data_IF_520409328354
#
_entry.id   IF_520409328354
#
_cell.length_a   1.000
_cell.length_b   1.000
_cell.length_c   1.000
_cell.angle_alpha   90.00
_cell.angle_beta   90.00
_cell.angle_gamma   90.00
#
_symmetry.space_group_name_H-M   'P 1'
#
loop_
_entity.id
_entity.type
_entity.pdbx_description
1 polymer ?
#
# COMPACT_ATOMS: atom_id res chain seq x y z
N UNK A 1 24.55 -34.94 0.21
CA UNK A 1 23.88 -34.49 1.63
C UNK A 1 24.32 -34.01 2.56
N UNK A 2 24.05 -32.85 3.39
CA UNK A 2 22.72 -32.40 3.44
C UNK A 2 23.14 -30.89 2.32
N UNK A 3 21.72 -30.69 1.96
CA UNK A 3 19.95 -29.43 2.82
C UNK A 3 21.00 -28.94 3.15
N UNK A 4 20.59 -27.25 2.65
CA UNK A 4 19.78 -26.53 1.62
C UNK A 4 18.85 -26.20 2.75
N UNK A 5 18.78 -24.86 3.03
CA UNK A 5 18.21 -23.55 3.75
C UNK A 5 18.35 -22.98 3.89
N UNK A 6 18.48 -21.54 4.02
CA UNK A 6 17.99 -20.79 4.87
C UNK A 6 18.01 -19.29 3.84
N UNK A 7 17.03 -19.08 3.62
CA UNK A 7 16.02 -18.26 3.10
C UNK A 7 15.47 -17.95 4.15
N UNK A 8 15.38 -16.93 4.54
CA UNK A 8 15.39 -15.86 5.54
C UNK A 8 13.99 -15.67 5.46
N UNK A 9 12.71 -16.15 5.89
CA UNK A 9 11.65 -16.14 5.88
C UNK A 9 11.30 -14.29 6.18
N UNK A 10 10.74 -13.45 5.61
CA UNK A 10 10.82 -12.24 5.71
C UNK A 10 9.22 -12.93 6.67
N UNK A 11 9.07 -12.00 7.95
CA UNK A 11 8.07 -12.64 8.64
C UNK A 11 6.77 -11.24 8.80
N UNK A 12 5.87 -12.09 7.85
CA UNK A 12 4.83 -11.48 7.60
C UNK A 12 4.21 -11.46 8.85
N UNK A 13 3.94 -10.12 8.64
CA UNK A 13 3.38 -9.13 10.33
C UNK A 13 1.78 -8.54 9.55
N UNK A 14 0.86 -10.14 10.16
CA UNK A 14 -1.13 -9.54 9.99
C UNK A 14 -1.31 -8.59 10.91
N UNK A 15 -2.21 -7.84 10.53
CA UNK A 15 -2.82 -6.45 11.64
C UNK A 15 -4.47 -7.11 12.11
N UNK A 16 -4.39 -7.29 13.27
CA UNK A 16 -5.87 -7.12 13.90
C UNK A 16 -6.62 -5.85 14.36
N UNK A 17 -7.66 -5.29 13.48
CA UNK A 17 -7.84 -4.48 14.09
C UNK A 17 -9.24 -4.32 14.84
N UNK A 18 -9.63 -3.97 15.80
CA UNK A 18 -11.23 -3.77 16.63
C UNK A 18 -11.73 -2.77 16.57
N UNK A 19 -13.02 -2.69 15.62
CA UNK A 19 -13.56 -0.67 15.45
C UNK A 19 -14.67 -1.21 16.73
N UNK A 20 -15.10 0.05 17.12
CA UNK A 20 -16.43 0.32 18.00
C UNK A 20 -17.46 0.27 17.19
N UNK A 21 -17.33 0.93 16.27
CA UNK A 21 -18.51 1.17 15.01
C UNK A 21 -17.81 0.62 13.73
N UNK A 22 -19.14 0.49 12.78
CA UNK A 22 -18.88 0.15 11.53
C UNK A 22 -18.27 1.64 10.90
N UNK A 23 -18.33 2.55 10.81
CA UNK A 23 -17.76 3.38 9.68
C UNK A 23 -16.02 3.46 10.23
N UNK A 24 -15.98 3.70 11.87
CA UNK A 24 -14.86 3.65 11.66
C UNK A 24 -13.73 2.37 11.50
N UNK A 25 -14.28 1.59 11.39
CA UNK A 25 -14.07 -0.03 10.78
C UNK A 25 -13.94 0.29 8.99
N UNK A 26 -14.67 0.91 8.45
CA UNK A 26 -14.46 1.36 7.08
C UNK A 26 -13.40 1.83 6.85
N UNK A 27 -12.58 3.42 7.74
CA UNK A 27 -11.97 4.24 7.63
C UNK A 27 -10.77 3.44 7.70
N UNK A 28 -10.94 2.97 8.62
CA UNK A 28 -9.33 1.79 9.07
C UNK A 28 -8.93 0.65 7.74
N UNK A 29 -10.09 0.38 7.18
CA UNK A 29 -9.92 -0.15 6.50
C UNK A 29 -9.47 -0.28 4.92
N UNK A 30 -10.18 1.36 4.21
CA UNK A 30 -9.82 2.08 3.75
C UNK A 30 -8.30 2.68 3.70
N UNK A 31 -7.67 3.27 4.91
CA UNK A 31 -6.86 3.60 5.20
C UNK A 31 -5.75 1.96 4.62
N UNK A 32 -5.95 1.14 5.11
CA UNK A 32 -4.95 0.03 5.19
C UNK A 32 -4.55 -0.26 3.45
N UNK A 33 -5.89 -0.75 3.00
CA UNK A 33 -6.05 -1.42 1.56
C UNK A 33 -5.20 -0.43 0.83
N UNK A 34 -4.97 0.67 1.01
CA UNK A 34 -4.33 1.75 -0.07
C UNK A 34 -2.37 1.48 -0.11
N UNK A 35 -1.98 0.51 0.98
CA UNK A 35 -0.75 0.50 1.18
C UNK A 35 -0.70 -1.78 0.55
N UNK A 36 -1.89 -2.12 -0.30
CA UNK A 36 -1.71 -2.93 -0.97
C UNK A 36 -2.03 -4.25 0.17
N UNK A 37 -2.93 -4.23 0.86
CA UNK A 37 -3.16 -4.89 1.86
C UNK A 37 -4.34 -5.64 1.75
N UNK A 38 -4.54 -7.28 1.84
CA UNK A 38 -5.78 -7.73 1.76
C UNK A 38 -6.59 -7.52 2.95
N UNK A 39 -7.53 -6.52 2.51
CA UNK A 39 -8.30 -6.02 4.05
C UNK A 39 -9.85 -7.03 3.78
N UNK A 40 -9.63 -7.71 5.24
CA UNK A 40 -11.31 -8.52 5.47
C UNK A 40 -12.18 -7.73 6.31
N UNK A 41 -13.20 -7.35 6.46
CA UNK A 41 -14.18 -6.62 7.49
C UNK A 41 -15.08 -7.85 7.66
N UNK A 42 -14.82 -8.60 8.54
CA UNK A 42 -15.46 -9.80 9.36
C UNK A 42 -16.69 -8.87 10.53
N UNK A 43 -18.32 -9.44 9.80
CA UNK A 43 -19.44 -9.07 10.47
C UNK A 43 -19.79 -10.32 12.15
N UNK A 44 -19.14 -11.59 11.76
CA UNK A 44 -19.34 -12.20 12.70
C UNK A 44 -18.31 -12.70 13.10
N UNK A 45 -17.66 -12.89 14.11
CA UNK A 45 -16.18 -13.80 14.67
C UNK A 45 -16.73 -15.03 14.64
N UNK A 46 -17.48 -15.35 15.35
CA UNK A 46 -17.48 -16.83 14.95
C UNK A 46 -17.26 -17.96 13.74
N UNK A 47 -17.35 -16.68 13.05
CA UNK A 47 -17.07 -17.60 11.57
C UNK A 47 -15.72 -17.42 11.23
N UNK A 48 -14.75 -16.66 12.15
CA UNK A 48 -13.56 -16.29 12.06
C UNK A 48 -12.47 -17.70 11.71
N UNK A 49 -12.28 -18.09 10.77
CA UNK A 49 -10.55 -19.17 10.75
C UNK A 49 -9.59 -18.55 9.81
N UNK A 50 -8.99 -19.95 9.68
CA UNK A 50 -7.53 -19.82 9.51
C UNK A 50 -7.41 -18.92 7.73
N UNK A 51 -8.03 -19.29 7.40
CA UNK A 51 -8.44 -18.98 5.78
C UNK A 51 -8.97 -17.68 5.64
N UNK A 52 -9.93 -16.95 6.64
CA UNK A 52 -10.40 -15.56 6.35
C UNK A 52 -9.19 -14.68 7.28
N UNK A 53 -8.31 -14.94 7.27
CA UNK A 53 -7.03 -13.98 8.09
C UNK A 53 -6.21 -13.72 6.68
N UNK A 54 -6.63 -12.27 6.36
CA UNK A 54 -5.51 -11.41 5.34
C UNK A 54 -4.72 -11.12 6.19
N UNK A 55 -3.84 -10.07 5.19
CA UNK A 55 -3.42 -9.17 5.81
C UNK A 55 -3.66 -8.25 7.23
N UNK A 56 -5.14 -7.35 7.13
CA UNK A 56 -5.42 -6.77 7.63
C UNK A 56 -7.00 -7.66 7.94
N UNK A 57 -6.89 -8.43 8.68
CA UNK A 57 -8.10 -8.43 9.43
C UNK A 57 -9.23 -7.23 10.23
N UNK A 58 -10.55 -6.75 9.96
CA UNK A 58 -10.97 -5.75 10.56
C UNK A 58 -12.26 -6.36 11.18
N UNK A 59 -12.43 -6.53 12.65
CA UNK A 59 -13.40 -6.58 13.12
C UNK A 59 -14.67 -5.49 14.11
N UNK A 60 -15.81 -5.52 13.18
CA UNK A 60 -16.65 -4.30 13.96
C UNK A 60 -17.73 -4.79 15.24
N UNK A 61 -17.38 -4.69 16.34
CA UNK A 61 -18.36 -5.12 17.90
C UNK A 61 -19.42 -3.81 17.79
N UNK A 62 -19.37 -3.07 16.94
CA UNK A 62 -20.79 -2.03 17.05
C UNK A 62 -21.23 -1.62 18.61
N UNK A 63 -19.77 -1.44 19.41
CA UNK A 63 -20.07 -1.61 21.08
C UNK A 63 -19.66 0.06 21.84
N UNK A 64 -19.76 1.22 20.90
CA UNK A 64 -19.65 2.46 21.27
C UNK A 64 -20.46 3.06 22.17
N UNK A 65 -22.00 2.56 21.72
CA UNK A 65 -23.28 2.76 23.09
C UNK A 65 -23.29 2.19 23.58
N UNK A 66 -22.72 1.34 23.85
CA UNK A 66 -22.92 -0.09 24.90
C UNK A 66 -22.83 -0.08 26.21
N UNK A 67 -23.04 -1.03 27.10
CA UNK A 67 -22.53 -0.29 28.39
C UNK A 67 -20.61 -0.96 28.60
N UNK A 68 -19.87 -0.22 29.40
CA UNK A 68 -18.40 -0.62 29.01
C UNK A 68 -18.39 -1.95 29.29
N UNK A 69 -19.20 -2.91 30.16
CA UNK A 69 -18.83 -4.22 30.34
C UNK A 69 -19.03 -5.23 28.95
N UNK A 70 -20.34 -4.56 28.36
CA UNK A 70 -20.74 -5.13 27.23
C UNK A 70 -19.65 -5.30 25.88
N UNK A 71 -19.14 -4.27 25.72
CA UNK A 71 -18.18 -3.53 24.86
C UNK A 71 -16.53 -4.19 25.05
N UNK A 72 -16.55 -4.55 26.61
CA UNK A 72 -15.56 -5.35 26.62
C UNK A 72 -15.72 -6.50 26.42
N UNK A 73 -16.67 -7.48 26.94
CA UNK A 73 -16.79 -8.98 26.50
C UNK A 73 -16.83 -8.89 25.21
N UNK A 74 -17.21 -7.96 24.14
CA UNK A 74 -17.47 -8.04 22.51
C UNK A 74 -15.99 -7.58 22.33
N UNK A 75 -15.61 -7.06 22.85
CA UNK A 75 -13.56 -6.94 22.56
C UNK A 75 -12.54 -7.88 22.63
N UNK A 76 -13.46 -8.73 23.91
CA UNK A 76 -12.31 -10.02 23.95
C UNK A 76 -12.60 -11.12 23.22
N UNK A 77 -13.97 -11.20 22.89
CA UNK A 77 -14.48 -12.22 22.21
C UNK A 77 -13.79 -12.21 20.50
N UNK A 78 -13.68 -10.51 19.79
CA UNK A 78 -13.04 -10.63 18.80
C UNK A 78 -11.35 -10.80 18.61
N UNK A 79 -10.88 -10.39 19.89
CA UNK A 79 -9.57 -10.71 20.43
C UNK A 79 -9.14 -12.11 20.14
N UNK A 80 -10.05 -12.78 21.25
CA UNK A 80 -9.82 -14.44 21.22
C UNK A 80 -10.09 -15.42 19.81
N UNK A 81 -11.21 -14.77 18.88
CA UNK A 81 -11.65 -15.16 17.86
C UNK A 81 -10.22 -15.35 16.67
N UNK A 82 -9.55 -14.26 16.91
CA UNK A 82 -8.33 -13.82 15.80
C UNK A 82 -7.28 -14.82 16.37
N UNK A 83 -7.21 -14.66 17.38
CA UNK A 83 -5.94 -15.66 18.09
C UNK A 83 -6.32 -16.80 17.72
N UNK A 84 -7.41 -17.32 18.25
CA UNK A 84 -8.10 -18.82 18.00
C UNK A 84 -7.74 -19.09 16.52
N UNK A 85 -8.21 -18.24 15.46
CA UNK A 85 -8.06 -18.30 14.30
C UNK A 85 -6.28 -18.65 13.48
N UNK A 86 -5.44 -18.54 14.77
CA UNK A 86 -4.09 -18.61 14.29
C UNK A 86 -3.59 -17.16 13.98
N UNK A 87 -4.20 -16.07 14.00
CA UNK A 87 -3.43 -14.48 13.91
C UNK A 87 -2.19 -14.10 14.94
N UNK A 88 -1.46 -13.73 14.18
CA UNK A 88 -0.16 -13.23 14.57
C UNK A 88 0.40 -12.30 14.13
N UNK A 89 0.28 -11.05 15.23
CA UNK A 89 0.86 -9.51 14.65
C UNK A 89 0.79 -8.31 15.18
N UNK A 90 0.29 -7.36 14.63
CA UNK A 90 0.10 -6.60 15.39
C UNK A 90 -1.87 -6.45 16.12
N UNK A 91 -2.15 -5.83 16.95
CA UNK A 91 -3.61 -5.28 17.17
C UNK A 91 -3.54 -3.92 17.52
N UNK A 92 -4.90 -3.08 16.61
CA UNK A 92 -5.42 -1.84 16.76
C UNK A 92 -6.23 -1.87 17.56
N UNK A 93 -6.78 -1.32 18.17
CA UNK A 93 -8.02 -0.86 18.83
C UNK A 93 -8.32 0.73 18.24
N UNK A 94 -9.04 0.29 17.17
CA UNK A 94 -9.60 1.57 16.88
C UNK A 94 -10.71 1.88 18.00
N UNK A 95 -10.40 3.54 18.49
CA UNK A 95 -11.17 3.90 18.75
C UNK A 95 -11.87 5.63 18.00
N UNK A 96 -12.57 6.53 18.41
CA UNK A 96 -13.62 7.40 18.22
C UNK A 96 -11.78 8.52 18.45
N UNK A 97 -11.59 9.19 17.50
CA UNK A 97 -11.17 10.06 17.59
C UNK A 97 -11.05 11.23 18.51
N UNK A 98 -12.47 11.64 18.78
CA UNK A 98 -13.49 12.17 19.76
C UNK A 98 -13.57 11.71 21.07
N UNK A 99 -13.36 10.45 21.49
CA UNK A 99 -12.74 9.94 22.84
C UNK A 99 -14.57 9.30 22.95
N UNK A 100 -15.75 9.45 22.11
CA UNK A 100 -17.04 8.65 22.29
C UNK A 100 -16.15 7.30 22.71
N UNK A 101 -17.77 6.49 23.73
CA UNK A 101 -17.67 5.43 23.36
C UNK A 101 -17.28 4.73 25.04
N UNK A 102 -16.41 3.33 24.58
CA UNK A 102 -15.91 2.61 26.09
C UNK A 102 -14.32 2.51 25.98
N UNK A 103 -13.32 3.37 25.61
CA UNK A 103 -12.29 3.15 25.32
C UNK A 103 -11.17 2.42 26.46
N UNK A 104 -11.88 3.04 27.63
CA UNK A 104 -10.97 2.17 28.89
C UNK A 104 -11.48 0.87 28.88
N UNK A 105 -12.53 0.39 28.96
CA UNK A 105 -12.87 -0.78 29.25
C UNK A 105 -12.38 -1.29 27.95
N UNK A 106 -12.68 -1.46 26.73
CA UNK A 106 -12.30 -1.97 25.69
C UNK A 106 -10.85 -2.19 25.67
N UNK A 107 -9.77 -1.39 26.00
CA UNK A 107 -8.30 -1.32 25.58
C UNK A 107 -7.53 -2.30 26.86
N UNK A 108 -8.55 -2.39 28.33
CA UNK A 108 -8.06 -3.37 29.37
C UNK A 108 -8.45 -4.81 28.92
N UNK A 109 -9.70 -4.97 28.26
CA UNK A 109 -10.16 -6.25 27.24
C UNK A 109 -9.23 -7.04 26.77
N UNK A 110 -8.63 -5.93 25.83
CA UNK A 110 -7.36 -7.01 24.87
C UNK A 110 -6.44 -6.76 25.26
N UNK A 111 -5.79 -6.09 26.23
CA UNK A 111 -4.71 -6.13 26.98
C UNK A 111 -4.85 -7.30 27.68
N UNK A 112 -5.79 -8.00 28.41
CA UNK A 112 -6.23 -8.81 29.03
C UNK A 112 -5.98 -10.71 28.18
N UNK A 113 -6.88 -10.61 27.02
CA UNK A 113 -6.81 -11.50 26.36
C UNK A 113 -5.37 -11.79 25.54
N UNK A 114 -4.74 -10.37 24.75
CA UNK A 114 -3.77 -10.44 24.01
C UNK A 114 -2.32 -11.09 24.98
N UNK A 115 -2.62 -10.72 26.19
CA UNK A 115 -1.61 -10.95 27.24
C UNK A 115 -0.38 -9.58 26.98
N UNK A 116 -0.75 -8.61 26.21
CA UNK A 116 0.04 -7.60 26.31
C UNK A 116 0.17 -6.93 27.65
N UNK A 117 1.79 -6.37 27.64
CA UNK A 117 2.26 -5.43 28.86
C UNK A 117 1.89 -4.21 28.48
N UNK A 118 1.83 -3.15 27.09
CA UNK A 118 1.68 -1.74 27.30
C UNK A 118 0.67 -1.43 25.93
N UNK A 119 -0.30 -0.70 26.37
CA UNK A 119 -0.72 0.23 25.30
C UNK A 119 -0.37 1.48 24.90
N UNK A 120 -0.28 1.79 23.84
CA UNK A 120 0.43 3.08 23.46
C UNK A 120 -1.41 3.72 22.85
N UNK A 121 -1.94 5.06 23.22
CA UNK A 121 -3.04 5.76 22.86
C UNK A 121 -2.35 7.17 22.34
N UNK A 122 -3.27 6.72 21.23
CA UNK A 122 -2.46 7.99 20.19
C UNK A 122 -4.17 8.20 19.59
N UNK A 123 -4.97 9.19 20.18
CA UNK A 123 -6.33 9.15 19.44
C UNK A 123 -6.59 10.23 17.91
N UNK A 124 -5.01 11.16 17.96
CA UNK A 124 -4.83 12.32 17.15
C UNK A 124 -5.55 11.65 15.85
N UNK A 125 -6.06 12.61 14.88
CA UNK A 125 -6.30 11.89 13.49
C UNK A 125 -5.82 13.72 13.11
N UNK A 126 -4.64 13.98 12.43
CA UNK A 126 -3.97 15.72 12.14
C UNK A 126 -4.62 15.85 10.74
N UNK A 127 -4.75 15.29 9.97
CA UNK A 127 -5.14 15.31 8.27
C UNK A 127 -6.75 15.54 8.51
N UNK A 128 -7.67 14.93 10.03
CA UNK A 128 -9.08 15.55 9.40
C UNK A 128 -8.85 16.11 11.09
N UNK A 129 -7.94 17.23 11.33
CA UNK A 129 -7.97 18.32 12.33
C UNK A 129 -8.31 18.01 13.85
N UNK A 130 -8.17 16.67 14.16
CA UNK A 130 -7.79 15.94 15.56
C UNK A 130 -6.50 15.51 15.84
N UNK A 131 -6.18 17.13 17.25
CA UNK A 131 -4.73 16.82 17.54
C UNK A 131 -4.88 16.12 18.84
N UNK A 132 -4.05 15.86 19.74
CA UNK A 132 -3.58 15.59 21.26
C UNK A 132 -2.37 16.40 21.40
N UNK A 133 -2.81 17.72 22.30
CA UNK A 133 -1.90 18.32 23.34
C UNK A 133 -1.96 18.16 24.53
N UNK A 134 -1.29 18.28 25.48
CA UNK A 134 -0.94 17.91 26.52
C UNK A 134 -2.10 17.21 27.44
N UNK A 135 -1.99 15.65 26.50
CA UNK A 135 -2.94 14.65 27.15
C UNK A 135 -3.77 15.22 26.76
N UNK A 136 -4.79 16.37 26.47
CA UNK A 136 -6.33 16.69 26.29
C UNK A 136 -6.52 16.16 24.26
N UNK A 137 -7.92 16.21 23.93
CA UNK A 137 -7.97 16.30 22.24
C UNK A 137 -8.80 17.64 22.10
N UNK A 138 -8.05 17.95 20.80
CA UNK A 138 -8.45 19.41 20.27
C UNK A 138 -9.36 18.88 19.10
N UNK A 139 -10.06 19.60 18.30
CA UNK A 139 -10.84 19.44 17.38
C UNK A 139 -10.67 20.91 16.75
N UNK A 140 -10.42 20.97 15.55
CA UNK A 140 -9.89 22.37 14.80
C UNK A 140 -9.86 23.32 15.34
N UNK A 141 -8.49 22.87 16.37
CA UNK A 141 -8.27 24.18 17.50
C UNK A 141 -9.16 24.64 18.48
N UNK A 142 -10.37 23.65 18.59
CA UNK A 142 -11.01 24.04 20.28
C UNK A 142 -11.05 22.43 20.69
N UNK A 143 -11.00 22.74 22.12
CA UNK A 143 -11.03 21.78 23.23
C UNK A 143 -12.04 20.73 22.90
N UNK A 144 -12.04 19.28 22.80
CA UNK A 144 -13.03 18.45 22.50
C UNK A 144 -14.37 18.83 23.30
N UNK A 145 -14.17 19.27 24.90
CA UNK A 145 -15.60 19.41 25.45
C UNK A 145 -16.12 21.16 25.23
N UNK A 146 -15.54 21.62 23.94
CA UNK A 146 -16.25 23.01 24.02
C UNK A 146 -16.37 22.63 22.22
N UNK A 147 -16.86 21.02 21.79
CA UNK A 147 -17.56 21.21 20.18
C UNK A 147 -18.82 20.47 20.50
N UNK A 148 -19.67 19.93 19.55
CA UNK A 148 -20.50 19.32 19.22
C UNK A 148 -20.52 17.61 19.49
N UNK A 149 -19.06 17.09 19.88
CA UNK A 149 -19.37 15.75 20.44
C UNK A 149 -19.55 15.53 22.03
N UNK A 150 -19.20 17.02 22.57
CA UNK A 150 -19.12 16.94 24.16
C UNK A 150 -21.32 16.64 24.31
N UNK A 151 -21.66 17.38 23.39
CA UNK A 151 -23.54 16.89 23.69
C UNK A 151 -23.69 15.69 22.43
N UNK A 152 -22.92 14.97 21.93
CA UNK A 152 -23.41 13.47 20.76
C UNK A 152 -25.21 13.24 21.48
N UNK A 153 -26.17 13.36 20.96
CA UNK A 153 -26.96 12.29 21.66
C UNK A 153 -27.23 10.90 22.17
N UNK A 154 -25.83 9.94 21.99
CA UNK A 154 -25.81 9.24 22.53
C UNK A 154 -24.93 8.69 23.62
N UNK A 155 -23.64 9.30 23.57
CA UNK A 155 -22.76 8.92 23.34
C UNK A 155 -21.84 10.49 23.75
N UNK A 156 -22.10 11.16 24.89
CA UNK A 156 -21.36 12.61 25.11
C UNK A 156 -19.99 12.40 25.83
N UNK A 157 -19.30 13.81 25.30
CA UNK A 157 -17.82 13.56 26.00
C UNK A 157 -17.88 14.89 26.73
N UNK A 158 -17.88 13.96 28.40
CA UNK A 158 -17.55 15.38 29.57
C UNK A 158 -16.04 15.58 29.68
N UNK A 159 -15.33 15.25 29.43
CA UNK A 159 -13.73 15.32 29.16
C UNK A 159 -12.99 15.38 27.93
N UNK A 160 -12.06 16.59 27.85
CA UNK A 160 -11.37 16.52 26.66
C UNK A 160 -9.96 15.33 26.91
N UNK A 161 -9.41 15.50 28.00
CA UNK A 161 -8.23 14.65 28.44
C UNK A 161 -8.56 13.49 28.45
N UNK A 162 -7.06 12.54 27.81
CA UNK A 162 -7.59 11.03 27.53
C UNK A 162 -7.14 10.71 28.43
N UNK A 163 -6.75 10.21 29.77
CA UNK A 163 -6.35 10.01 30.65
C UNK A 163 -7.53 10.09 31.42
N UNK A 164 -8.35 11.02 31.95
CA UNK A 164 -9.67 10.73 32.22
C UNK A 164 -10.22 10.32 31.92
N UNK A 165 -10.62 10.16 30.68
CA UNK A 165 -11.68 9.06 29.75
C UNK A 165 -11.57 7.53 30.12
N UNK A 166 -10.49 7.36 29.95
CA UNK A 166 -10.17 6.02 30.16
C UNK A 166 -10.15 5.66 31.69
N UNK A 167 -9.81 6.21 32.47
CA UNK A 167 -10.07 6.00 33.88
C UNK A 167 -11.28 6.14 34.75
N UNK A 168 -12.32 6.51 33.91
CA UNK A 168 -13.96 6.09 34.13
C UNK A 168 -14.36 5.02 34.00
N UNK A 169 -13.39 4.08 32.84
CA UNK A 169 -13.98 2.64 32.62
C UNK A 169 -12.98 1.69 33.16
N UNK A 170 -11.64 2.21 33.36
CA UNK A 170 -10.00 1.28 33.59
C UNK A 170 -9.94 2.12 34.70
N UNK A 171 -8.97 0.80 35.22
CA UNK A 171 -7.82 0.85 36.64
C UNK A 171 -6.64 0.99 36.37
N UNK A 172 -6.18 0.85 35.19
CA UNK A 172 -5.21 0.51 34.68
C UNK A 172 -3.88 1.83 35.05
N UNK A 173 -2.81 1.31 35.42
CA UNK A 173 -1.81 2.68 35.71
C UNK A 173 -1.48 3.19 34.61
N UNK A 174 -1.41 4.69 34.41
CA UNK A 174 -1.35 5.40 33.54
C UNK A 174 -0.14 6.41 32.99
N UNK A 175 0.10 6.53 31.80
CA UNK A 175 1.30 7.48 31.85
C UNK A 175 0.99 8.36 30.70
N UNK A 176 1.78 9.67 30.56
CA UNK A 176 1.48 10.96 29.58
C UNK A 176 2.88 11.00 29.04
N UNK A 177 2.81 11.08 27.45
CA UNK A 177 4.58 11.93 26.95
C UNK A 177 3.80 13.26 25.79
N UNK A 178 4.16 14.05 26.77
CA UNK A 178 3.94 15.49 25.42
C UNK A 178 4.99 15.62 24.42
N UNK A 179 4.20 16.54 23.74
CA UNK A 179 4.75 16.77 22.17
C UNK A 179 6.44 17.19 22.34
N UNK A 180 6.95 18.33 23.45
CA UNK A 180 8.08 18.12 24.01
C UNK A 180 8.66 16.91 24.11
N UNK A 181 8.20 16.19 24.65
CA UNK A 181 8.97 15.00 24.86
C UNK A 181 9.13 13.79 23.53
N UNK A 182 8.39 13.54 23.40
CA UNK A 182 8.02 13.08 21.74
C UNK A 182 8.63 13.32 21.01
N UNK A 183 9.32 14.37 20.77
CA UNK A 183 10.31 14.49 19.58
C UNK A 183 11.96 14.83 20.04
N UNK A 184 11.86 14.56 21.18
CA UNK A 184 13.07 14.64 22.23
C UNK A 184 13.96 13.66 22.67
N UNK A 185 13.14 12.89 23.03
CA UNK A 185 13.50 11.22 23.56
C UNK A 185 14.02 10.17 22.89
N UNK A 186 14.80 9.47 23.57
CA UNK A 186 14.51 8.24 22.85
C UNK A 186 13.16 7.37 23.40
N UNK A 187 12.25 7.63 22.92
CA UNK A 187 10.80 7.11 22.95
C UNK A 187 10.82 5.67 23.50
N UNK A 188 11.63 4.92 22.92
CA UNK A 188 12.07 3.05 22.98
C UNK A 188 11.97 3.20 24.10
N UNK A 189 13.20 3.61 24.45
CA UNK A 189 13.74 3.30 25.75
C UNK A 189 12.91 3.61 26.89
N UNK A 190 12.29 5.02 26.67
CA UNK A 190 11.32 5.42 27.45
C UNK A 190 10.00 4.50 27.72
N UNK A 191 9.54 3.94 26.60
CA UNK A 191 8.46 3.19 27.20
C UNK A 191 8.76 1.67 27.72
N UNK A 192 10.08 1.13 27.86
CA UNK A 192 10.53 -0.18 28.31
C UNK A 192 10.88 0.55 29.51
N UNK A 193 11.33 1.55 29.74
CA UNK A 193 10.80 1.96 31.95
C UNK A 193 9.57 2.26 32.21
N UNK A 194 8.71 2.67 31.18
CA UNK A 194 7.87 2.59 31.87
C UNK A 194 7.12 1.55 32.04
N UNK A 195 7.00 0.21 31.06
CA UNK A 195 6.28 -0.96 31.30
C UNK A 195 7.01 -1.35 32.40
N UNK A 196 8.15 -1.33 32.32
CA UNK A 196 9.51 -2.16 33.99
C UNK A 196 8.60 -2.01 35.41
N UNK A 197 8.13 0.22 35.53
CA UNK A 197 7.43 0.22 36.64
C UNK A 197 5.97 0.14 36.65
N UNK A 198 5.31 -0.99 35.51
CA UNK A 198 4.09 -1.56 35.04
C UNK A 198 3.17 -0.40 34.93
N UNK A 199 3.50 1.04 34.12
CA UNK A 199 2.40 1.38 33.23
C UNK A 199 1.75 0.60 32.45
N UNK A 200 0.82 0.32 32.29
CA UNK A 200 -0.16 -0.63 31.60
C UNK A 200 -0.27 0.41 29.92
N UNK A 201 -0.99 1.54 30.11
CA UNK A 201 -1.44 2.55 29.36
C UNK A 201 -0.48 4.17 29.30
N UNK A 202 0.14 4.04 27.88
CA UNK A 202 0.80 5.54 27.76
C UNK A 202 -0.19 6.09 26.79
N UNK A 203 -0.15 7.46 27.09
CA UNK A 203 -0.89 8.65 26.31
C UNK A 203 -0.04 9.04 25.53
N UNK A 204 0.24 8.96 24.10
CA UNK A 204 1.13 10.27 23.75
C UNK A 204 0.70 11.22 22.76
N UNK A 205 1.09 12.38 23.02
CA UNK A 205 0.59 13.77 22.46
C UNK A 205 0.90 13.06 20.70
N UNK A 206 0.21 14.00 19.72
CA UNK A 206 0.55 14.09 18.31
C UNK A 206 -0.35 15.56 17.47
N UNK A 207 0.27 15.82 17.33
CA UNK A 207 -0.21 16.93 16.30
C UNK A 207 -0.12 17.10 14.46
N UNK A 208 0.74 15.87 14.23
CA UNK A 208 1.17 15.80 12.60
C UNK A 208 1.21 14.76 12.23
N UNK A 209 1.67 14.29 11.12
CA UNK A 209 1.61 13.01 10.84
C UNK A 209 3.38 12.33 11.10
N UNK A 210 4.33 13.18 11.46
CA UNK A 210 5.67 12.87 11.52
C UNK A 210 5.52 12.48 13.01
N UNK A 211 5.11 13.11 14.04
CA UNK A 211 4.59 12.63 15.46
C UNK A 211 4.20 11.14 15.51
N UNK A 212 3.34 11.03 14.76
CA UNK A 212 2.08 9.32 14.21
C UNK A 212 3.49 8.51 14.24
N UNK A 213 4.15 9.03 13.06
CA UNK A 213 5.49 8.33 12.50
C UNK A 213 6.41 7.68 13.47
N UNK A 214 6.86 8.68 14.83
CA UNK A 214 7.95 8.62 15.32
C UNK A 214 7.56 7.49 16.45
N UNK A 215 5.48 7.26 16.60
CA UNK A 215 5.37 6.72 17.60
C UNK A 215 5.18 5.23 17.72
N UNK A 216 4.88 4.65 16.21
CA UNK A 216 5.07 3.88 14.88
C UNK A 216 6.58 3.16 15.10
N UNK A 217 7.39 3.90 14.66
CA UNK A 217 8.94 4.19 14.68
C UNK A 217 9.71 2.99 16.34
N UNK A 218 8.98 4.12 17.42
CA UNK A 218 9.71 3.34 18.62
C UNK A 218 8.83 1.97 19.02
N UNK A 219 7.67 2.22 18.61
CA UNK A 219 6.87 0.85 19.08
C UNK A 219 7.17 -0.66 18.65
N UNK A 220 7.89 -0.18 17.17
CA UNK A 220 9.00 -1.35 16.49
C UNK A 220 9.99 -1.91 17.15
N UNK A 221 10.77 -1.22 17.98
CA UNK A 221 12.04 -1.12 18.05
C UNK A 221 11.84 -1.80 20.24
N UNK A 222 10.55 -2.50 20.30
CA UNK A 222 10.33 -2.84 21.69
C UNK A 222 10.66 -4.93 21.39
N UNK A 223 10.33 -5.21 21.97
CA UNK A 223 10.72 -6.47 22.40
C UNK A 223 9.65 -7.49 22.22
N UNK A 224 8.15 -6.82 22.10
CA UNK A 224 7.45 -6.96 22.20
C UNK A 224 6.41 -6.20 21.21
N UNK A 225 5.18 -6.33 20.95
CA UNK A 225 3.69 -5.67 20.11
C UNK A 225 3.27 -4.62 20.56
N UNK A 226 3.36 -3.93 21.34
CA UNK A 226 2.07 -2.82 22.49
C UNK A 226 0.96 -3.11 21.00
N UNK A 227 0.21 -2.72 22.27
CA UNK A 227 -1.42 -2.96 21.49
C UNK A 227 -1.20 -1.05 20.90
N UNK A 228 -1.59 -0.85 20.07
CA UNK A 228 -1.62 0.28 19.56
C UNK A 228 -3.04 0.52 19.40
N UNK A 229 -3.59 1.99 20.17
CA UNK A 229 -4.78 2.57 20.23
C UNK A 229 -5.04 3.53 19.61
N UNK A 230 -5.60 4.28 18.62
CA UNK A 230 -5.80 5.26 17.68
C UNK A 230 -7.00 5.21 16.92
N UNK A 231 -7.02 6.25 16.65
CA UNK A 231 -7.62 6.33 15.32
C UNK A 231 -7.02 6.45 13.57
N UNK A 232 -7.85 6.86 12.62
CA UNK A 232 -7.37 6.83 11.41
C UNK A 232 -5.92 7.00 11.33
N UNK A 233 -5.32 8.29 11.66
CA UNK A 233 -4.22 8.59 11.63
C UNK A 233 -3.07 7.91 11.59
N UNK A 234 -3.04 7.09 13.43
CA UNK A 234 -2.22 5.85 14.16
C UNK A 234 -2.16 5.11 13.20
N UNK A 235 -3.03 4.22 12.89
CA UNK A 235 -3.59 3.64 11.25
C UNK A 235 -2.76 3.30 9.81
N UNK A 236 -3.10 4.69 9.99
CA UNK A 236 -2.47 5.31 8.12
C UNK A 236 -0.45 4.81 8.49
N UNK A 237 -0.10 5.54 9.98
CA UNK A 237 1.20 5.24 10.38
C UNK A 237 1.49 3.95 10.13
N UNK A 238 1.35 3.29 10.88
CA UNK A 238 1.39 1.55 11.23
C UNK A 238 1.18 0.94 9.70
N UNK A 239 0.26 1.51 8.91
CA UNK A 239 0.26 0.88 7.29
C UNK A 239 1.34 1.10 6.84
N UNK A 240 2.24 2.34 6.62
CA UNK A 240 3.09 3.04 5.88
C UNK A 240 5.13 2.17 6.35
N UNK A 241 4.42 1.63 7.26
CA UNK A 241 6.26 0.62 7.81
C UNK A 241 5.88 -0.56 8.43
N UNK A 242 4.49 -1.30 7.95
CA UNK A 242 4.68 -2.84 7.92
C UNK A 242 4.31 -2.96 6.80
N UNK A 243 5.47 -3.97 6.43
CA UNK A 243 5.43 -4.75 4.54
C UNK A 243 4.52 -5.81 5.07
N UNK A 244 3.30 -6.01 4.60
CA UNK A 244 2.71 -6.72 4.45
C UNK A 244 2.78 -7.72 3.27
N UNK A 245 1.97 -9.20 2.94
CA UNK A 245 2.50 -10.51 2.36
C UNK A 245 2.23 -10.37 1.49
N UNK A 246 1.33 -9.38 0.95
CA UNK A 246 1.24 -8.79 -0.85
C UNK A 246 2.71 -9.47 -1.49
N UNK A 247 2.72 -10.38 -2.26
CA UNK A 247 3.63 -10.84 -3.35
C UNK A 247 2.44 -10.59 -4.54
N UNK A 248 1.57 -9.00 -4.61
CA UNK A 248 1.34 -8.70 -5.59
C UNK A 248 2.50 -7.50 -6.07
N UNK A 249 2.75 -7.98 -7.48
CA UNK A 249 3.60 -7.57 -8.17
C UNK A 249 3.08 -5.77 -8.11
N UNK A 250 3.67 -4.33 -8.09
CA UNK A 250 2.72 -3.14 -8.24
C UNK A 250 3.59 -2.77 -9.28
N UNK A 251 5.01 -3.44 -10.01
CA UNK A 251 5.64 -2.81 -10.83
C UNK A 251 5.04 -3.14 -12.82
N UNK A 252 5.08 -1.78 -13.42
CA UNK A 252 5.03 -1.77 -14.65
C UNK A 252 5.80 -2.10 -15.60
N UNK A 253 5.28 -3.31 -16.75
CA UNK A 253 6.76 -2.97 -18.09
C UNK A 253 6.27 -2.17 -18.91
N UNK A 254 6.24 -1.27 -19.21
CA UNK A 254 5.81 -0.70 -20.10
C UNK A 254 6.96 -1.14 -21.61
N UNK A 255 5.92 -1.00 -22.46
CA UNK A 255 6.54 -1.13 -24.35
C UNK A 255 5.95 -0.06 -25.32
N UNK A 256 7.03 0.83 -25.16
CA UNK A 256 7.02 1.56 -26.35
C UNK A 256 7.29 1.85 -27.42
N UNK A 257 6.97 1.44 -28.62
CA UNK A 257 7.57 1.51 -30.28
C UNK A 257 6.99 2.78 -30.74
N UNK A 258 5.87 3.53 -30.39
CA UNK A 258 5.85 5.19 -30.50
C UNK A 258 6.85 5.95 -30.17
N UNK A 259 7.33 6.65 -31.77
CA UNK A 259 8.02 8.12 -32.15
C UNK A 259 7.27 9.30 -32.24
N UNK A 260 6.35 9.24 -31.39
CA UNK A 260 5.77 10.62 -31.15
C UNK A 260 5.74 11.33 -30.45
N UNK A 261 6.21 12.68 -30.48
CA UNK A 261 6.39 13.85 -29.61
C UNK A 261 6.05 13.52 -28.10
N UNK A 262 4.69 13.01 -28.31
CA UNK A 262 3.64 13.14 -26.58
C UNK A 262 4.06 12.22 -26.13
N UNK A 263 4.85 11.09 -26.62
CA UNK A 263 5.06 9.65 -25.85
C UNK A 263 6.88 9.73 -25.21
N UNK A 264 7.47 10.72 -26.17
CA UNK A 264 8.65 11.16 -25.59
C UNK A 264 8.08 12.00 -24.16
N UNK A 265 7.07 13.07 -24.65
CA UNK A 265 7.14 13.63 -22.78
C UNK A 265 6.51 12.56 -21.95
N UNK A 266 6.00 11.52 -21.77
CA UNK A 266 5.22 10.74 -21.25
C UNK A 266 6.16 10.15 -20.59
N UNK A 267 7.53 9.98 -20.98
CA UNK A 267 8.72 8.88 -20.78
C UNK A 267 9.24 9.56 -19.97
N UNK A 268 9.73 10.77 -20.73
CA UNK A 268 10.64 11.42 -19.54
C UNK A 268 10.28 11.89 -18.10
N UNK A 269 8.66 12.61 -18.42
CA UNK A 269 7.68 12.98 -17.33
C UNK A 269 7.61 11.72 -16.16
N UNK A 270 7.39 9.97 -16.91
CA UNK A 270 7.61 8.90 -15.94
C UNK A 270 9.39 9.01 -15.38
N UNK A 271 10.30 8.93 -15.84
CA UNK A 271 11.82 8.27 -15.76
C UNK A 271 12.11 9.80 -14.74
N UNK A 272 11.37 10.20 -14.41
CA UNK A 272 11.67 11.64 -13.05
C UNK A 272 11.25 10.67 -11.85
N UNK A 273 10.17 9.96 -11.37
CA UNK A 273 10.30 9.38 -10.44
C UNK A 273 11.26 8.21 -10.29
N UNK A 274 11.66 8.46 -8.74
CA UNK A 274 12.61 7.53 -7.99
C UNK A 274 12.46 5.63 -8.23
N UNK A 275 11.22 5.39 -8.49
CA UNK A 275 10.74 3.42 -8.19
C UNK A 275 10.90 3.56 -10.33
N UNK A 276 11.59 4.14 -10.96
CA UNK A 276 11.40 3.90 -12.48
C UNK A 276 12.97 3.51 -13.06
N UNK A 277 12.56 2.61 -13.91
CA UNK A 277 14.14 2.06 -15.30
C UNK A 277 13.63 2.42 -16.16
N UNK A 278 14.37 3.42 -17.24
CA UNK A 278 14.32 3.69 -18.77
C UNK A 278 15.56 2.80 -19.39
N UNK A 279 14.88 1.49 -20.37
CA UNK A 279 15.62 1.04 -21.32
C UNK A 279 15.57 1.10 -22.36
N UNK A 280 16.44 2.04 -23.10
CA UNK A 280 16.86 2.56 -24.52
C UNK A 280 17.28 1.06 -25.33
N UNK A 281 16.23 0.80 -26.53
CA UNK A 281 16.44 0.02 -26.97
C UNK A 281 17.14 0.67 -28.60
N UNK A 282 18.17 0.71 -29.16
CA UNK A 282 18.64 0.89 -29.86
C UNK A 282 18.20 0.35 -31.73
N UNK A 283 17.31 0.74 -32.11
CA UNK A 283 17.46 0.50 -33.91
C UNK A 283 18.34 0.10 -34.57
N UNK A 284 19.49 0.67 -34.24
CA UNK A 284 20.66 0.30 -35.15
C UNK A 284 21.14 -0.85 -34.74
N UNK A 285 20.87 -1.17 -33.49
CA UNK A 285 21.30 -2.57 -32.56
C UNK A 285 20.26 -3.55 -33.52
N UNK A 286 19.39 -3.45 -34.30
CA UNK A 286 19.01 -4.74 -34.67
C UNK A 286 19.16 -5.10 -35.54
N UNK A 287 20.25 -4.96 -36.54
CA UNK A 287 20.56 -5.63 -37.52
C UNK A 287 22.67 -5.89 -37.47
N UNK A 288 22.63 -5.70 -36.58
CA UNK A 288 23.94 -6.33 -36.24
C UNK A 288 24.09 -7.61 -35.24
N UNK A 289 25.35 -8.49 -35.59
CA UNK A 289 25.70 -9.51 -35.10
C UNK A 289 25.38 -9.74 -33.52
N UNK A 290 25.44 -8.63 -32.81
CA UNK A 290 25.34 -7.93 -31.54
C UNK A 290 24.00 -8.11 -31.03
N UNK A 291 23.03 -8.43 -31.90
CA UNK A 291 21.37 -8.29 -31.60
C UNK A 291 20.88 -9.41 -30.33
N UNK A 292 21.86 -10.49 -30.64
CA UNK A 292 20.79 -11.74 -29.59
C UNK A 292 21.82 -11.22 -28.35
N UNK A 293 23.21 -10.64 -27.87
CA UNK A 293 23.72 -10.42 -26.81
C UNK A 293 22.74 -9.04 -25.85
N UNK A 294 22.25 -8.37 -27.39
CA UNK A 294 21.67 -7.01 -26.44
C UNK A 294 20.28 -7.03 -26.43
N UNK A 295 19.69 -7.93 -26.74
CA UNK A 295 18.30 -8.75 -26.12
C UNK A 295 18.47 -9.38 -24.71
N UNK A 296 19.86 -10.07 -24.70
CA UNK A 296 19.74 -10.80 -23.30
C UNK A 296 20.11 -9.40 -22.67
N UNK A 297 20.71 -8.92 -22.40
CA UNK A 297 20.81 -7.41 -21.72
C UNK A 297 20.02 -6.91 -21.44
N UNK A 298 18.78 -6.36 -22.48
CA UNK A 298 17.91 -5.73 -22.03
C UNK A 298 16.81 -6.64 -21.49
N UNK A 299 16.68 -7.70 -21.43
CA UNK A 299 15.96 -9.09 -20.94
C UNK A 299 16.45 -8.83 -19.09
N UNK A 300 17.48 -8.72 -18.87
CA UNK A 300 18.21 -9.10 -17.97
C UNK A 300 18.06 -7.67 -16.93
N UNK A 301 18.29 -6.49 -17.31
CA UNK A 301 18.04 -5.28 -17.06
C UNK A 301 16.72 -4.79 -16.88
N UNK A 302 15.34 -5.59 -17.50
CA UNK A 302 14.17 -4.99 -17.42
C UNK A 302 14.05 -6.03 -16.42
N UNK A 303 14.50 -7.30 -15.81
CA UNK A 303 13.84 -8.34 -14.90
C UNK A 303 14.72 -8.18 -13.39
N UNK A 304 15.28 -7.22 -13.83
CA UNK A 304 16.55 -6.67 -12.48
C UNK A 304 15.82 -5.61 -12.08
N UNK A 305 15.47 -4.73 -12.88
CA UNK A 305 14.20 -3.83 -12.27
C UNK A 305 12.89 -4.07 -11.69
N UNK A 306 12.26 -5.22 -12.45
CA UNK A 306 10.75 -5.17 -11.97
C UNK A 306 11.46 -6.19 -10.49
N UNK A 307 11.77 -7.18 -10.86
CA UNK A 307 12.14 -7.93 -9.42
C UNK A 307 12.77 -6.93 -8.34
N UNK A 308 13.20 -5.60 -8.57
CA UNK A 308 13.90 -4.82 -7.48
C UNK A 308 12.19 -3.66 -6.77
N UNK A 309 11.09 -4.35 -7.04
CA UNK A 309 9.74 -3.45 -7.47
C UNK A 309 10.03 -2.31 -8.39
N UNK A 310 10.53 -1.87 -9.37
CA UNK A 310 10.83 -0.45 -10.07
C UNK A 310 9.91 -0.71 -11.33
N UNK A 311 8.85 0.20 -11.71
CA UNK A 311 8.24 0.36 -12.96
C UNK A 311 9.27 0.17 -14.24
N UNK A 312 9.85 -0.85 -15.52
CA UNK A 312 10.52 -0.71 -16.33
C UNK A 312 9.40 -0.30 -17.67
N UNK A 313 10.42 0.70 -18.01
CA UNK A 313 9.97 1.14 -19.00
C UNK A 313 10.86 1.10 -20.38
N UNK A 314 10.37 0.48 -21.32
CA UNK A 314 11.53 0.31 -22.27
C UNK A 314 10.89 0.75 -23.53
N UNK A 315 12.02 1.25 -24.38
CA UNK A 315 11.60 2.48 -25.55
C UNK A 315 12.33 2.31 -27.01
N UNK A 316 11.79 2.09 -27.65
CA UNK A 316 12.69 2.18 -28.84
C UNK A 316 13.42 4.31 -29.92
N UNK A 317 12.79 4.88 -29.02
CA UNK A 317 13.38 6.38 -29.58
C UNK A 317 13.77 6.96 -28.23
N UNK A 318 14.82 7.28 -28.47
CA UNK A 318 15.63 8.49 -27.03
C UNK A 318 15.80 9.97 -27.59
N UNK A 319 15.94 9.79 -28.91
CA UNK A 319 15.52 11.14 -29.05
C UNK A 319 14.77 11.96 -30.65
N UNK A 320 14.30 12.81 -30.85
CA UNK A 320 13.02 13.72 -31.59
C UNK A 320 13.42 13.40 -33.04
N UNK A 321 15.19 13.41 -33.10
CA UNK A 321 15.99 13.53 -34.45
C UNK A 321 16.23 11.86 -35.30
N UNK A 322 16.13 10.68 -33.92
CA UNK A 322 15.83 9.54 -34.45
C UNK A 322 14.68 8.98 -35.30
N UNK A 323 13.42 9.63 -35.62
CA UNK A 323 12.36 9.52 -36.10
C UNK A 323 13.08 10.22 -37.68
N UNK A 324 13.75 11.24 -37.98
CA UNK A 324 14.34 11.20 -38.70
C UNK A 324 15.07 10.24 -39.77
N UNK A 325 15.96 9.75 -38.66
CA UNK A 325 16.76 8.50 -39.15
C UNK A 325 16.39 7.38 -40.30
N UNK A 326 15.01 6.94 -39.83
CA UNK A 326 14.35 6.30 -40.53
C UNK A 326 14.71 5.67 -42.11
N UNK A 327 14.44 6.48 -42.82
CA UNK A 327 14.64 6.80 -43.82
C UNK A 327 16.26 6.10 -45.00
N UNK A 328 16.92 6.51 -43.67
CA UNK A 328 18.36 6.22 -43.89
C UNK A 328 18.71 4.89 -43.13
N UNK A 329 17.98 4.33 -42.21
CA UNK A 329 17.77 2.82 -41.91
C UNK A 329 17.43 2.05 -42.95
N UNK A 330 15.77 2.46 -43.46
CA UNK A 330 15.40 1.76 -44.80
C UNK A 330 16.62 1.40 -45.71
N UNK A 331 17.10 2.71 -46.14
CA UNK A 331 17.77 2.12 -47.10
C UNK A 331 19.35 1.54 -47.15
N UNK A 332 19.74 1.52 -45.90
CA UNK A 332 21.07 0.62 -45.94
C UNK A 332 20.61 -0.70 -45.85
N UNK A 333 19.27 -1.05 -44.88
CA UNK A 333 19.17 -2.21 -44.44
C UNK A 333 18.06 -3.19 -46.22
N UNK A 334 17.87 -2.25 -46.62
CA UNK A 334 16.97 -2.72 -47.98
C UNK A 334 15.70 -3.25 -47.34
N UNK A 335 15.28 -2.20 -46.68
CA UNK A 335 13.70 -2.34 -46.15
C UNK A 335 13.49 -1.44 -46.24
N UNK A 336 11.87 -1.39 -46.46
CA UNK A 336 10.67 -0.57 -46.46
C UNK A 336 10.64 -0.17 -45.32
N UNK A 337 9.69 1.07 -45.31
CA UNK A 337 9.51 1.39 -43.89
C UNK A 337 8.28 0.70 -42.86
N UNK A 338 7.47 -0.34 -43.78
CA UNK A 338 6.68 -1.24 -43.12
C UNK A 338 7.56 -2.33 -42.76
N UNK A 339 7.54 -2.99 -43.44
CA UNK A 339 8.77 -4.02 -42.96
C UNK A 339 9.68 -3.90 -41.85
N UNK A 340 10.46 -2.21 -41.73
CA UNK A 340 10.89 -1.90 -40.64
C UNK A 340 10.13 -1.71 -39.57
N UNK A 341 9.01 -1.39 -39.55
CA UNK A 341 8.07 -1.29 -38.31
C UNK A 341 7.51 -2.50 -37.77
N UNK A 342 7.67 -3.63 -38.69
CA UNK A 342 6.86 -4.80 -38.30
C UNK A 342 7.94 -5.70 -37.71
N UNK A 343 9.05 -5.41 -38.26
CA UNK A 343 10.49 -6.26 -37.78
C UNK A 343 10.86 -5.40 -35.99
N UNK A 344 10.29 -4.23 -35.95
CA UNK A 344 10.66 -3.73 -34.70
C UNK A 344 9.86 -4.11 -33.67
N UNK A 345 8.32 -4.07 -34.23
CA UNK A 345 6.89 -4.97 -33.16
C UNK A 345 7.08 -6.29 -33.20
N UNK A 346 7.96 -7.22 -34.16
CA UNK A 346 7.83 -8.33 -33.74
C UNK A 346 9.19 -8.52 -32.58
N UNK A 347 10.19 -7.92 -33.26
CA UNK A 347 11.41 -8.34 -31.63
C UNK A 347 11.00 -7.43 -30.27
N UNK A 348 10.23 -6.33 -29.98
CA UNK A 348 9.74 -6.48 -29.02
C UNK A 348 8.57 -7.11 -28.36
N UNK A 349 7.91 -7.70 -29.30
CA UNK A 349 7.05 -8.68 -28.91
C UNK A 349 7.77 -10.17 -27.95
N UNK A 350 8.87 -10.65 -28.72
CA UNK A 350 9.72 -11.17 -28.19
C UNK A 350 10.53 -11.25 -26.99
N UNK A 351 11.11 -9.61 -27.11
CA UNK A 351 11.82 -9.74 -25.71
C UNK A 351 10.77 -9.25 -24.60
N UNK A 352 9.59 -8.78 -24.92
CA UNK A 352 8.38 -8.83 -24.00
C UNK A 352 8.12 -10.54 -23.57
N UNK A 353 8.03 -10.81 -24.42
CA UNK A 353 7.82 -12.75 -23.67
C UNK A 353 8.88 -12.92 -22.84
N UNK A 354 9.96 -12.95 -23.06
CA UNK A 354 11.08 -13.54 -22.47
C UNK A 354 11.45 -12.70 -21.28
N UNK A 355 11.25 -11.41 -21.36
CA UNK A 355 10.90 -10.94 -19.86
C UNK A 355 9.93 -11.37 -18.98
N UNK A 356 8.95 -11.87 -19.62
CA UNK A 356 7.24 -12.59 -18.43
C UNK A 356 7.61 -13.63 -18.33
N UNK A 357 8.47 -14.68 -19.04
CA UNK A 357 8.96 -15.73 -18.48
C UNK A 357 9.24 -15.96 -17.44
N UNK A 358 10.68 -14.64 -17.39
CA UNK A 358 11.88 -14.55 -16.12
C UNK A 358 11.17 -14.10 -15.24
N UNK A 359 9.68 -13.27 -15.30
CA UNK A 359 9.22 -12.44 -13.90
C UNK A 359 8.10 -11.82 -14.49
N UNK A 360 6.98 -12.15 -14.11
CA UNK A 360 5.82 -11.33 -14.02
C UNK A 360 5.55 -10.06 -14.15
N UNK A 361 5.23 -8.90 -14.46
CA UNK A 361 4.67 -7.43 -13.82
C UNK A 361 3.83 -7.35 -13.58
N UNK A 362 3.59 -6.34 -12.60
CA UNK A 362 1.84 -6.45 -12.17
C UNK A 362 1.05 -5.60 -13.13
N UNK A 363 1.63 -5.06 -14.11
CA UNK A 363 1.00 -4.17 -15.28
C UNK A 363 1.44 -3.97 -16.90
N UNK A 364 1.07 -4.69 -17.53
CA UNK A 364 1.65 -4.28 -19.13
C UNK A 364 1.23 -2.94 -20.04
N UNK A 365 1.74 -2.40 -19.94
CA UNK A 365 1.44 -1.02 -20.54
C UNK A 365 1.86 -0.77 -22.04
N UNK A 366 1.14 -1.03 -23.26
CA UNK A 366 1.78 -1.15 -24.64
C UNK A 366 1.10 0.07 -25.28
N UNK A 367 2.16 1.05 -26.20
CA UNK A 367 2.38 2.22 -27.10
C UNK A 367 2.79 1.88 -28.31
N UNK A 368 2.06 2.19 -29.12
CA UNK A 368 1.91 1.81 -30.56
C UNK A 368 1.00 0.29 -30.84
N UNK A 369 0.06 0.73 -31.84
CA UNK A 369 -0.98 0.02 -32.19
C UNK A 369 -0.04 -1.44 -32.51
N UNK A 370 0.54 -1.14 -33.48
CA UNK A 370 1.15 -2.32 -33.70
C UNK A 370 1.74 -2.96 -32.77
N UNK A 371 2.68 -2.28 -31.84
CA UNK A 371 3.34 -2.97 -30.64
C UNK A 371 2.48 -3.57 -29.83
N UNK A 372 0.83 -3.20 -29.63
CA UNK A 372 0.04 -3.90 -28.75
C UNK A 372 -0.01 -4.99 -29.46
N UNK A 373 -0.63 -5.16 -30.64
CA UNK A 373 -0.64 -6.44 -31.09
C UNK A 373 0.27 -7.28 -31.13
N UNK A 374 1.52 -7.05 -31.41
CA UNK A 374 2.40 -7.86 -32.07
C UNK A 374 3.14 -8.77 -30.42
N UNK A 375 2.72 -7.45 -29.26
CA UNK A 375 3.29 -8.15 -28.00
C UNK A 375 1.79 -9.38 -27.30
N UNK A 376 0.70 -8.73 -27.55
CA UNK A 376 -0.60 -9.71 -27.29
C UNK A 376 0.01 -11.24 -28.27
N UNK A 377 0.38 -11.17 -29.36
CA UNK A 377 0.63 -12.40 -30.05
C UNK A 377 1.70 -13.16 -29.75
N UNK A 378 2.81 -12.61 -29.26
CA UNK A 378 4.13 -13.17 -29.00
C UNK A 378 4.00 -13.54 -27.26
N UNK A 379 2.64 -12.92 -26.49
CA UNK A 379 2.35 -13.69 -25.61
C UNK A 379 1.11 -15.05 -25.65
N UNK A 380 0.92 -14.94 -26.84
CA UNK A 380 -0.34 -15.86 -27.24
C UNK A 380 -1.75 -15.69 -27.04
N UNK A 381 -2.00 -14.48 -27.11
CA UNK A 381 -3.18 -13.57 -26.48
C UNK A 381 -4.09 -13.97 -27.83
N UNK A 382 -5.54 -15.05 -27.54
CA UNK A 382 -6.73 -14.45 -28.57
C UNK A 382 -7.53 -13.69 -28.36
N UNK A 383 -7.26 -12.34 -28.07
CA UNK A 383 -8.40 -11.33 -27.50
C UNK A 383 -8.13 -10.79 -26.26
N UNK A 384 -8.74 -9.79 -26.50
CA UNK A 384 -8.57 -8.71 -24.78
C UNK A 384 -9.92 -8.02 -25.00
N UNK A 385 -10.15 -8.63 -23.28
CA UNK A 385 -11.35 -8.33 -22.40
C UNK A 385 -11.47 -6.81 -21.91
N UNK A 386 -11.81 -5.88 -22.64
CA UNK A 386 -11.53 -4.43 -21.89
C UNK A 386 -12.23 -4.43 -21.21
N UNK A 387 -12.04 -3.69 -19.67
CA UNK A 387 -12.54 -3.57 -18.50
C UNK A 387 -13.10 -2.05 -18.02
N UNK A 388 -12.20 -0.97 -19.03
CA UNK A 388 -12.17 0.51 -18.47
C UNK A 388 -11.69 1.07 -19.16
N UNK A 389 -11.03 2.16 -19.00
CA UNK A 389 -10.12 3.33 -19.44
C UNK A 389 -9.39 3.77 -18.63
N UNK A 390 -8.43 4.30 -18.50
CA UNK A 390 -7.23 4.98 -17.60
C UNK A 390 -6.78 6.77 -18.02
N UNK A 391 -7.95 7.88 -17.20
CA UNK A 391 -7.58 8.60 -18.30
C UNK A 391 -9.15 9.22 -19.70
N UNK A 392 -8.45 9.59 -20.46
CA UNK A 392 -9.45 9.87 -21.42
C UNK A 392 -8.75 9.17 -22.97
N UNK A 393 -8.04 7.93 -22.78
CA UNK A 393 -7.18 7.42 -23.76
C UNK A 393 -6.49 6.03 -23.80
N UNK A 394 -6.45 5.66 -22.76
CA UNK A 394 -6.06 4.23 -22.39
C UNK A 394 -6.90 3.05 -21.73
N UNK A 395 -7.48 2.56 -22.94
CA UNK A 395 -8.21 1.27 -22.22
C UNK A 395 -7.82 0.26 -21.90
N UNK A 396 -7.67 -0.21 -20.68
CA UNK A 396 -7.48 -1.49 -19.69
C UNK A 396 -8.18 -2.58 -19.78
N UNK A 397 -7.62 -3.51 -19.62
CA UNK A 397 -8.31 -4.56 -19.69
C UNK A 397 -7.14 -6.26 -19.41
N UNK A 398 -7.49 -7.26 -20.05
CA UNK A 398 -6.78 -8.36 -19.93
C UNK A 398 -7.08 -8.85 -21.25
N UNK A 399 -5.83 -9.46 -21.61
CA UNK A 399 -5.53 -10.38 -23.07
C UNK A 399 -5.85 -12.09 -22.27
N UNK A 400 -6.78 -12.57 -23.48
CA UNK A 400 -7.46 -13.91 -23.43
C UNK A 400 -6.23 -14.80 -23.91
N UNK A 401 -6.18 -15.76 -22.96
CA UNK A 401 -5.20 -17.14 -23.50
C UNK A 401 -4.34 -16.65 -23.86
N UNK A 402 -3.63 -16.34 -22.76
CA UNK A 402 -2.47 -15.45 -23.06
C UNK A 402 -1.24 -16.38 -21.56
N UNK A 403 -0.19 -15.83 -21.75
CA UNK A 403 0.77 -16.68 -20.73
C UNK A 403 0.70 -15.74 -19.86
N UNK A 404 0.40 -14.47 -19.46
CA UNK A 404 0.38 -13.70 -18.87
C UNK A 404 -0.75 -13.17 -17.50
N UNK A 405 -1.90 -14.67 -17.87
CA UNK A 405 -3.12 -15.04 -17.29
C UNK A 405 -3.83 -13.53 -17.33
N UNK A 406 -4.19 -13.06 -15.75
CA UNK A 406 -5.15 -11.88 -14.99
C UNK A 406 -4.53 -10.31 -14.94
N UNK A 407 -3.53 -10.55 -15.64
CA UNK A 407 -2.53 -9.23 -15.23
C UNK A 407 -3.17 -8.28 -15.70
N UNK A 408 -3.37 -7.18 -15.71
CA UNK A 408 -3.66 -5.51 -16.13
C UNK A 408 -3.10 -5.30 -17.26
N UNK A 409 -3.55 -4.96 -18.91
CA UNK A 409 -3.29 -4.54 -19.82
C UNK A 409 -3.58 -3.21 -20.11
N UNK A 410 -2.82 -2.51 -20.58
CA UNK A 410 -3.03 -0.95 -20.82
C UNK A 410 -2.67 -0.98 -22.24
N UNK A 411 -3.28 -0.19 -23.12
CA UNK A 411 -2.63 0.15 -24.72
C UNK A 411 -2.78 1.87 -24.58
N UNK A 412 -2.09 2.38 -25.61
CA UNK A 412 -2.47 3.64 -25.79
C UNK A 412 -1.69 3.49 -27.43
N UNK A 413 -2.99 4.02 -28.17
CA UNK A 413 -2.58 4.62 -29.56
C UNK A 413 -1.50 5.54 -29.68
N UNK A 414 -0.45 5.72 -30.89
CA UNK A 414 0.54 6.79 -30.93
C UNK A 414 0.04 7.69 -31.03
N UNK A 415 0.38 9.09 -30.42
CA UNK A 415 0.03 10.56 -30.19
C UNK A 415 -1.17 10.50 -29.88
N UNK A 416 -1.76 10.17 -28.49
CA UNK A 416 -2.99 10.14 -27.75
C UNK A 416 -2.31 10.25 -26.27
N UNK A 417 -2.78 11.38 -25.62
CA UNK A 417 -2.92 11.61 -24.09
C UNK A 417 -2.07 12.93 -24.00
N UNK A 418 -1.79 13.17 -22.70
CA UNK A 418 -1.03 14.04 -22.09
C UNK A 418 0.07 13.56 -21.92
N UNK A 419 1.19 14.63 -21.47
CA UNK A 419 2.32 14.26 -20.46
C UNK A 419 2.45 13.41 -19.18
N UNK A 420 1.47 13.40 -18.48
CA UNK A 420 1.52 12.87 -17.26
C UNK A 420 0.45 11.34 -17.20
N UNK A 421 0.15 11.04 -18.73
CA UNK A 421 -0.50 9.89 -19.41
C UNK A 421 0.04 8.37 -18.62
N UNK A 422 1.26 8.40 -18.36
CA UNK A 422 1.77 7.44 -18.33
C UNK A 422 1.82 6.67 -16.62
N UNK A 423 2.07 8.46 -15.93
CA UNK A 423 2.08 8.30 -14.98
C UNK A 423 1.31 8.03 -14.05
N UNK A 424 -0.20 8.33 -14.66
CA UNK A 424 -1.92 7.82 -14.32
C UNK A 424 -1.55 6.45 -14.50
N UNK A 425 -0.73 5.76 -15.12
CA UNK A 425 -1.24 4.25 -15.80
C UNK A 425 -0.07 3.24 -14.50
N UNK A 426 1.10 4.34 -13.98
CA UNK A 426 1.96 3.38 -12.67
C UNK A 426 1.06 3.72 -11.65
N UNK A 427 0.48 4.72 -11.19
CA UNK A 427 -0.66 4.81 -10.14
C UNK A 427 -1.68 3.85 -9.88
N UNK A 428 -2.29 3.76 -11.30
CA UNK A 428 -3.39 2.77 -11.30
C UNK A 428 -2.72 1.51 -10.85
N UNK A 429 -1.37 0.67 -11.34
CA UNK A 429 -1.26 -0.32 -11.18
C UNK A 429 -0.57 -0.55 -9.90
N UNK A 430 0.11 0.78 -9.22
CA UNK A 430 0.45 0.58 -7.37
C UNK A 430 -1.08 0.79 -6.74
N UNK A 431 -2.28 1.56 -7.29
CA UNK A 431 -3.28 1.62 -6.52
C UNK A 431 -4.37 0.06 -6.79
N UNK A 432 -4.63 -0.13 -7.68
CA UNK A 432 -5.59 -1.34 -8.54
C UNK A 432 -4.85 -2.79 -7.23
N UNK A 433 -3.90 -2.73 -7.14
CA UNK A 433 -3.56 -4.35 -6.15
C UNK A 433 -4.54 -4.05 -4.81
N UNK A 434 -5.34 -2.37 -4.59
CA UNK A 434 -6.01 -2.51 -3.62
C UNK A 434 -7.15 -2.58 -3.76
N UNK A 435 -7.47 -3.55 -4.74
CA UNK A 435 -9.34 -4.06 -5.09
C UNK A 435 -9.37 -5.22 -4.97
#
# INVERSE_FOLDING_TARGET
MPKGQDITQVEVTQVLVVADDFTGANDVGVGLSRYGTQTNVVFDVNKLHGDLLSDVTVINTDSRAHSASSASALTAQAVSAWLKAGGRGWIVKKIDSTLRGNPGAEIEAVLQVADIPLALVVPASPSLGRVTRNGQVWVNERLLTDTEFASDPKTPVCSASVGARLAEQSRLRQAEIHLSELRHIDLAAHLRTLTQCGVRLVIIDAENQNDLDNVIHAANQLCFKPLLVGSAGLSEALAKRIRFSSSVNQSVLAVVGSMSEIAQKQMIVASQQQNVVLIDIDVNLFFGDSLAENAERWVHDAVSALRHGQHCLLRTCYHDHQRFDIDRVCQQQHLSRQQLGENISQFLGELTRNIVRQHLPGGLYLSGGDIAIAVAMALGASGFQIKGQIGSCVPWGRFLDSVVSDIPVMTKAGGFGNETTLLHVLRFIEERVSE
#
